data_IF_862038745453
#
_entry.id   IF_862038745453
#
_cell.length_a   1.000
_cell.length_b   1.000
_cell.length_c   1.000
_cell.angle_alpha   90.00
_cell.angle_beta   90.00
_cell.angle_gamma   90.00
#
_symmetry.space_group_name_H-M   'P 1'
#
loop_
_entity.id
_entity.type
_entity.pdbx_description
1 polymer ?
#
# COMPACT_ATOMS: atom_id res chain seq x y z
N UNK A 1 24.45 -14.11 -42.40
CA UNK A 1 25.03 -12.96 -41.01
C UNK A 1 23.55 -12.57 -40.35
N UNK A 2 23.29 -12.47 -39.43
CA UNK A 2 21.95 -12.32 -38.72
C UNK A 2 22.51 -10.76 -37.92
N UNK A 3 22.36 -9.42 -38.45
CA UNK A 3 22.74 -8.15 -37.83
C UNK A 3 22.34 -8.30 -36.21
N UNK A 4 23.09 -8.23 -35.26
CA UNK A 4 22.69 -8.05 -33.71
C UNK A 4 22.47 -6.97 -33.88
N UNK A 5 20.92 -6.58 -33.75
CA UNK A 5 20.10 -4.70 -33.67
C UNK A 5 20.75 -5.16 -31.95
N UNK A 6 20.48 -3.54 -31.99
CA UNK A 6 21.28 -3.09 -30.45
C UNK A 6 20.63 -3.45 -29.61
N UNK A 7 20.96 -3.69 -28.21
CA UNK A 7 20.13 -3.77 -27.52
C UNK A 7 19.62 -2.38 -27.00
N UNK A 8 18.38 -2.46 -26.36
CA UNK A 8 17.66 -1.06 -26.29
C UNK A 8 18.60 -0.44 -25.08
N UNK A 9 17.98 0.42 -24.92
CA UNK A 9 18.60 1.29 -23.58
C UNK A 9 17.61 1.12 -22.58
N UNK A 10 18.38 1.00 -20.69
CA UNK A 10 17.80 0.45 -19.97
C UNK A 10 16.33 2.02 -20.38
N UNK A 11 14.98 1.82 -19.17
CA UNK A 11 14.18 2.92 -19.04
C UNK A 11 14.34 3.47 -17.89
N UNK A 12 13.83 4.68 -17.52
CA UNK A 12 13.10 5.01 -16.32
C UNK A 12 11.84 5.59 -16.60
N UNK A 13 11.25 5.58 -15.24
CA UNK A 13 9.88 5.93 -14.91
C UNK A 13 9.70 6.70 -13.48
N UNK A 14 8.68 7.37 -13.49
CA UNK A 14 7.88 8.00 -12.89
C UNK A 14 6.55 7.67 -12.81
N UNK A 15 5.97 7.33 -11.21
CA UNK A 15 4.81 6.92 -10.56
C UNK A 15 4.20 7.77 -9.44
N UNK A 16 3.59 8.88 -9.85
CA UNK A 16 2.57 9.48 -9.38
C UNK A 16 1.48 8.66 -8.39
N UNK A 17 1.80 8.42 -7.04
CA UNK A 17 0.60 7.09 -6.31
C UNK A 17 -0.63 7.88 -6.45
N UNK A 18 -1.82 7.26 -6.80
CA UNK A 18 -3.12 8.07 -6.44
C UNK A 18 -3.22 8.25 -4.76
N UNK A 19 -4.48 9.70 -4.93
CA UNK A 19 -4.86 10.20 -3.49
C UNK A 19 -5.94 9.36 -2.69
N UNK A 20 -6.09 7.95 -3.14
CA UNK A 20 -7.00 7.27 -2.51
C UNK A 20 -5.93 5.85 -2.01
N UNK A 21 -6.70 4.99 -1.29
CA UNK A 21 -6.32 3.76 -0.83
C UNK A 21 -5.29 2.48 -1.65
N UNK A 22 -3.91 2.59 -1.36
CA UNK A 22 -3.70 1.79 -2.59
C UNK A 22 -3.19 -0.03 -1.83
N UNK A 23 -4.00 -0.20 -0.81
CA UNK A 23 -4.58 -1.74 -0.41
C UNK A 23 -5.29 -1.36 0.92
N UNK A 24 -6.52 -2.08 1.04
CA UNK A 24 -7.23 -2.27 2.11
C UNK A 24 -8.50 -3.16 2.14
N UNK A 25 -9.19 -3.45 3.50
CA UNK A 25 -10.29 -4.37 3.33
C UNK A 25 -11.13 -4.00 4.25
N UNK A 26 -12.15 -5.23 3.92
CA UNK A 26 -13.53 -4.60 5.40
C UNK A 26 -13.79 -5.91 6.19
N UNK A 27 -13.86 -5.61 7.51
CA UNK A 27 -13.83 -6.97 8.43
C UNK A 27 -15.26 -6.24 9.35
N UNK A 28 -15.91 -7.60 8.99
CA UNK A 28 -17.11 -7.84 9.88
C UNK A 28 -17.19 -8.60 11.41
N UNK A 29 -17.00 -7.87 12.62
CA UNK A 29 -16.80 -8.38 13.49
C UNK A 29 -18.64 -8.28 14.26
N UNK A 30 -19.28 -8.87 13.86
CA UNK A 30 -20.86 -9.46 14.21
C UNK A 30 -21.52 -7.68 14.82
N UNK A 31 -21.23 -6.94 14.91
CA UNK A 31 -21.98 -5.53 15.83
C UNK A 31 -21.13 -4.30 15.05
N UNK A 32 -20.06 -4.74 14.53
CA UNK A 32 -19.21 -3.68 13.32
C UNK A 32 -18.58 -4.17 12.46
N UNK A 33 -18.62 -3.20 10.98
CA UNK A 33 -17.62 -3.57 10.36
C UNK A 33 -16.89 -2.61 10.42
N UNK A 34 -15.49 -3.26 10.33
CA UNK A 34 -13.88 -2.44 10.03
C UNK A 34 -13.53 -2.07 9.38
N UNK A 35 -13.80 -0.90 8.69
CA UNK A 35 -12.61 -0.71 7.27
C UNK A 35 -11.56 -0.04 7.35
N UNK A 36 -10.28 -0.64 5.98
CA UNK A 36 -8.85 -0.68 6.53
C UNK A 36 -8.18 -0.10 5.57
N UNK A 37 -7.95 0.94 5.38
CA UNK A 37 -7.11 1.30 4.24
C UNK A 37 -5.58 2.05 4.69
N UNK A 38 -4.95 1.41 3.50
CA UNK A 38 -3.51 2.38 3.86
C UNK A 38 -3.86 3.02 2.14
N UNK A 39 -2.71 4.18 2.78
CA UNK A 39 -3.18 5.37 1.83
C UNK A 39 -1.46 5.38 1.35
N UNK A 40 -0.47 5.79 0.34
CA UNK A 40 0.56 6.01 -0.01
C UNK A 40 0.37 7.00 -0.35
N UNK A 41 1.77 7.91 -0.09
CA UNK A 41 1.68 9.48 -1.06
C UNK A 41 3.25 10.06 -1.48
N UNK A 42 3.43 10.37 -2.29
CA UNK A 42 4.43 10.19 -2.95
C UNK A 42 5.15 10.23 -4.43
N UNK A 43 5.91 10.02 -4.30
CA UNK A 43 6.08 9.59 -6.14
C UNK A 43 6.97 8.53 -6.20
N UNK A 44 7.15 7.48 -7.01
CA UNK A 44 7.79 6.31 -7.25
C UNK A 44 9.12 6.54 -8.63
N UNK A 45 10.45 6.24 -7.93
CA UNK A 45 11.13 6.29 -9.57
C UNK A 45 11.79 4.68 -9.65
N UNK A 46 11.02 4.38 -10.99
CA UNK A 46 11.05 2.74 -11.77
C UNK A 46 11.96 2.85 -12.61
N UNK A 47 13.19 1.87 -12.43
CA UNK A 47 14.41 1.88 -13.09
C UNK A 47 13.79 0.21 -13.76
N UNK A 48 14.00 0.36 -15.25
CA UNK A 48 13.70 -0.87 -16.05
C UNK A 48 14.94 -0.87 -16.92
N UNK A 49 15.13 -2.36 -16.51
CA UNK A 49 16.20 -3.09 -17.36
C UNK A 49 16.39 -3.00 -19.00
N UNK A 50 17.19 -2.77 -19.72
CA UNK A 50 17.45 -3.16 -21.33
C UNK A 50 15.80 -3.64 -21.91
N UNK A 51 15.33 -3.40 -22.69
CA UNK A 51 13.82 -3.62 -23.31
C UNK A 51 12.99 -3.10 -24.09
N UNK A 52 12.22 -4.00 -25.05
CA UNK A 52 11.33 -2.42 -25.85
C UNK A 52 10.33 -1.98 -25.21
N UNK A 53 10.13 -0.98 -25.93
CA UNK A 53 9.52 0.19 -24.86
C UNK A 53 7.97 -0.69 -24.38
N UNK A 54 7.62 -0.71 -25.38
CA UNK A 54 6.39 -1.73 -24.39
C UNK A 54 6.45 -2.58 -23.18
N UNK A 55 7.66 -3.81 -23.67
CA UNK A 55 7.83 -4.38 -22.55
C UNK A 55 8.31 -3.70 -21.12
N UNK A 56 8.72 -2.37 -21.52
CA UNK A 56 9.46 -1.86 -20.38
C UNK A 56 8.21 -1.42 -19.94
N UNK A 57 6.89 -0.79 -20.27
CA UNK A 57 5.92 -0.10 -19.48
C UNK A 57 5.27 -0.49 -19.06
N UNK A 58 5.40 -1.80 -19.74
CA UNK A 58 4.36 -3.17 -19.16
C UNK A 58 5.08 -4.04 -17.91
N UNK A 59 5.75 -3.90 -17.78
CA UNK A 59 6.96 -4.28 -16.52
C UNK A 59 7.35 -3.21 -15.24
N UNK A 60 7.46 -2.13 -15.69
CA UNK A 60 6.63 -0.80 -14.69
C UNK A 60 5.44 -1.26 -14.51
N UNK A 61 4.55 -1.22 -14.99
CA UNK A 61 3.14 -0.93 -14.00
C UNK A 61 3.30 -2.19 -13.53
N UNK A 62 3.49 -3.11 -13.72
CA UNK A 62 3.36 -4.56 -12.82
C UNK A 62 4.40 -4.41 -11.83
N UNK A 63 5.62 -3.98 -11.61
CA UNK A 63 6.17 -3.59 -10.46
C UNK A 63 5.26 -2.75 -9.73
N UNK A 64 4.93 -1.67 -10.22
CA UNK A 64 4.09 -0.51 -9.24
C UNK A 64 3.21 -1.68 -8.46
N UNK A 65 2.92 -2.06 -9.66
CA UNK A 65 1.74 -2.93 -8.34
C UNK A 65 2.16 -4.17 -7.57
N UNK A 66 2.96 -4.56 -7.41
CA UNK A 66 3.76 -5.10 -6.48
C UNK A 66 4.03 -4.33 -5.03
N UNK A 67 4.06 -2.82 -5.54
CA UNK A 67 4.32 -1.97 -3.89
C UNK A 67 3.13 -2.51 -2.86
N UNK A 68 2.37 -2.39 -3.14
CA UNK A 68 0.73 -3.07 -2.12
C UNK A 68 0.53 -4.12 -2.50
N UNK A 69 1.36 -5.31 -2.70
CA UNK A 69 0.86 -7.02 -2.56
C UNK A 69 1.81 -7.37 -1.09
N UNK A 70 0.47 -8.15 -0.54
CA UNK A 70 0.89 -9.09 0.10
C UNK A 70 0.69 -7.68 1.50
N UNK A 71 0.68 -6.55 1.59
CA UNK A 71 0.52 -5.85 2.89
C UNK A 71 -0.14 -6.37 4.44
N UNK A 72 0.49 -6.76 5.00
CA UNK A 72 -0.06 -6.89 6.10
C UNK A 72 0.41 -6.53 7.19
N UNK A 73 -1.15 -6.44 8.52
CA UNK A 73 -1.15 -5.28 9.04
C UNK A 73 -1.10 -6.62 10.91
N UNK A 74 -0.73 -6.15 11.97
CA UNK A 74 -0.22 -6.56 12.87
C UNK A 74 -0.58 -5.43 14.29
N UNK A 75 -1.12 -6.05 14.84
CA UNK A 75 -1.72 -5.31 16.41
C UNK A 75 -2.53 -3.88 16.15
N UNK A 76 -3.38 -4.13 15.13
CA UNK A 76 -4.24 -3.17 15.14
C UNK A 76 -4.90 -2.56 15.85
N UNK A 77 -5.32 -3.02 16.94
CA UNK A 77 -5.85 -2.24 17.84
C UNK A 77 -4.81 -1.72 19.00
N UNK A 78 -3.25 -1.77 18.87
CA UNK A 78 -2.75 -1.03 19.23
C UNK A 78 -2.45 0.59 19.16
N UNK A 79 -1.58 1.66 19.48
CA UNK A 79 -0.94 2.62 19.33
C UNK A 79 -0.14 2.52 18.90
N UNK A 80 0.70 1.22 18.39
CA UNK A 80 1.69 1.06 17.13
C UNK A 80 1.10 0.02 16.60
N UNK A 81 0.49 0.08 15.89
CA UNK A 81 -0.09 -1.24 14.73
C UNK A 81 1.74 -1.38 13.41
N UNK A 82 1.84 -2.81 13.35
CA UNK A 82 2.97 -2.63 12.27
C UNK A 82 2.68 -2.81 11.06
N UNK A 83 3.25 -2.64 10.35
CA UNK A 83 2.66 -2.39 8.83
C UNK A 83 4.01 -3.07 8.17
N UNK A 84 3.49 -4.50 7.22
CA UNK A 84 4.53 -4.87 6.39
C UNK A 84 4.24 -5.32 4.83
N UNK A 85 5.15 -5.56 4.13
CA UNK A 85 4.55 -5.60 2.66
C UNK A 85 5.59 -6.60 2.46
N UNK A 86 4.74 -7.70 1.24
CA UNK A 86 5.59 -8.96 0.65
C UNK A 86 6.95 -8.51 -0.17
N UNK A 87 7.21 -6.77 -0.31
CA UNK A 87 8.23 -6.41 -0.86
C UNK A 87 9.19 -6.14 -0.42
N UNK A 88 9.34 -5.91 1.50
CA UNK A 88 10.31 -5.45 2.19
C UNK A 88 10.03 -4.52 2.47
N UNK A 89 9.35 -3.66 2.05
CA UNK A 89 9.03 -2.21 2.44
C UNK A 89 9.12 -1.59 3.95
N UNK A 90 10.04 -0.57 4.27
CA UNK A 90 10.34 -0.33 5.37
C UNK A 90 9.31 0.68 6.33
N UNK A 91 8.41 0.65 7.11
CA UNK A 91 7.32 1.32 7.71
C UNK A 91 7.69 1.81 9.04
N UNK A 92 7.63 3.35 9.24
CA UNK A 92 8.20 3.81 10.48
C UNK A 92 7.04 4.87 10.95
N UNK A 93 6.56 4.51 12.00
CA UNK A 93 5.11 5.05 12.40
C UNK A 93 5.54 6.47 13.10
N UNK A 94 5.18 7.91 13.03
CA UNK A 94 5.25 8.85 13.75
C UNK A 94 4.10 9.15 14.20
N UNK A 95 2.71 9.25 13.96
CA UNK A 95 1.64 9.66 14.59
C UNK A 95 0.43 8.54 14.88
N UNK A 96 -0.25 8.66 15.47
CA UNK A 96 -1.49 7.84 15.71
C UNK A 96 -2.46 8.28 16.43
N UNK A 97 -3.43 8.87 15.54
CA UNK A 97 -4.30 9.71 16.29
C UNK A 97 -5.78 9.11 15.70
N UNK A 98 -6.51 9.10 17.26
CA UNK A 98 -8.28 9.07 16.62
C UNK A 98 -8.67 10.38 16.31
N UNK A 99 -9.51 10.21 15.34
CA UNK A 99 -10.29 11.27 14.45
C UNK A 99 -11.92 10.91 14.85
N UNK A 100 -12.56 11.68 15.08
CA UNK A 100 -13.83 11.45 15.95
C UNK A 100 -14.84 11.40 14.58
N UNK A 101 -15.76 10.93 14.48
CA UNK A 101 -16.42 9.68 15.01
C UNK A 101 -15.60 8.20 15.38
N UNK A 102 -15.11 8.13 15.03
CA UNK A 102 -14.82 6.69 14.47
C UNK A 102 -13.65 6.28 14.18
N UNK A 103 -12.41 7.19 13.66
CA UNK A 103 -11.63 6.87 12.41
C UNK A 103 -10.12 6.45 13.69
N UNK A 104 -9.50 5.74 13.92
CA UNK A 104 -7.92 5.77 14.08
C UNK A 104 -7.10 5.92 12.36
N UNK A 105 -6.12 6.54 12.74
CA UNK A 105 -5.13 6.97 11.46
C UNK A 105 -3.74 6.70 12.15
N UNK A 106 -2.62 6.33 11.73
CA UNK A 106 -1.80 6.03 12.31
C UNK A 106 -0.87 6.31 10.48
N UNK A 107 0.11 7.14 11.07
CA UNK A 107 0.71 8.30 9.81
C UNK A 107 2.47 7.77 10.38
N UNK A 108 3.21 7.82 9.29
CA UNK A 108 4.69 8.06 8.97
C UNK A 108 5.44 7.51 7.79
N UNK A 109 6.44 7.12 7.54
CA UNK A 109 7.20 7.23 6.78
C UNK A 109 7.18 5.92 5.90
N UNK A 110 7.37 5.51 4.35
CA UNK A 110 7.61 4.27 4.14
C UNK A 110 8.38 4.45 2.71
N UNK A 111 9.74 3.71 3.18
CA UNK A 111 10.83 3.56 2.43
C UNK A 111 10.59 2.22 1.63
N UNK A 112 10.80 2.76 0.19
CA UNK A 112 10.41 1.68 -0.93
C UNK A 112 11.70 1.38 -1.51
N UNK A 113 12.72 0.04 -1.69
CA UNK A 113 13.19 -0.15 -2.38
C UNK A 113 13.77 -1.51 -2.81
N UNK A 114 13.30 -2.00 -3.84
CA UNK A 114 13.07 -3.30 -4.40
C UNK A 114 13.29 -3.79 -5.90
N UNK A 115 13.60 -4.87 -5.97
CA UNK A 115 13.67 -5.45 -7.35
C UNK A 115 12.28 -6.17 -7.79
N UNK A 116 11.57 -6.31 -9.03
CA UNK A 116 10.76 -7.26 -9.44
C UNK A 116 11.34 -7.51 -10.75
N UNK A 117 10.89 -8.72 -10.74
CA UNK A 117 11.49 -9.44 -11.83
C UNK A 117 9.91 -9.50 -13.02
N UNK A 118 9.69 -9.07 -13.93
CA UNK A 118 8.47 -9.09 -14.63
C UNK A 118 8.87 -9.72 -16.31
N UNK A 119 8.42 -11.06 -16.72
CA UNK A 119 8.80 -12.12 -17.79
C UNK A 119 10.69 -11.37 -18.57
N UNK A 120 11.30 -12.11 -17.02
CA UNK A 120 12.36 -12.27 -17.60
C UNK A 120 13.14 -10.30 -17.55
N UNK A 121 12.72 -9.36 -17.61
CA UNK A 121 12.91 -8.13 -17.16
C UNK A 121 13.32 -7.86 -16.10
N UNK A 122 13.89 -7.18 -15.32
CA UNK A 122 14.28 -6.47 -14.12
C UNK A 122 13.81 -5.17 -13.69
N UNK A 123 13.53 -5.13 -12.73
CA UNK A 123 12.68 -3.66 -12.54
C UNK A 123 13.00 -3.13 -11.03
N UNK A 124 14.16 -2.02 -11.04
CA UNK A 124 14.09 -1.76 -9.73
C UNK A 124 12.50 -0.56 -9.41
N UNK A 125 12.39 -0.60 -8.44
CA UNK A 125 11.40 0.22 -7.62
C UNK A 125 12.02 1.20 -6.08
N UNK A 126 11.72 2.27 -6.29
CA UNK A 126 12.49 3.01 -5.28
C UNK A 126 11.57 4.01 -4.88
N UNK A 127 11.70 4.88 -3.57
CA UNK A 127 10.85 5.82 -3.25
C UNK A 127 11.14 6.07 -1.58
N UNK A 128 10.79 7.22 -1.31
CA UNK A 128 10.28 7.76 -0.05
C UNK A 128 8.82 8.47 0.12
N UNK A 129 7.70 7.64 0.42
CA UNK A 129 6.99 7.62 0.53
C UNK A 129 6.02 8.30 2.13
N UNK A 130 5.20 8.70 2.25
CA UNK A 130 3.89 8.87 3.61
C UNK A 130 3.40 7.74 3.14
N UNK A 131 2.70 7.43 4.44
CA UNK A 131 2.17 6.61 4.67
C UNK A 131 0.82 6.84 5.34
N UNK A 132 -0.45 6.66 5.38
CA UNK A 132 -1.35 6.64 6.26
C UNK A 132 -2.32 5.05 6.25
N UNK A 133 -2.34 4.86 7.58
CA UNK A 133 -3.42 3.50 7.83
C UNK A 133 -4.31 3.85 8.40
N UNK A 134 -5.36 4.33 7.90
CA UNK A 134 -6.71 4.67 7.94
C UNK A 134 -7.82 3.29 8.55
N UNK A 135 -8.48 2.88 9.93
CA UNK A 135 -9.17 2.45 10.57
C UNK A 135 -10.61 2.65 11.03
N UNK A 136 -11.25 2.53 10.12
CA UNK A 136 -12.89 3.39 10.57
C UNK A 136 -13.82 2.11 11.02
N UNK A 137 -14.20 2.14 12.04
CA UNK A 137 -15.19 1.62 12.68
C UNK A 137 -16.79 1.61 12.70
N UNK A 138 -17.47 1.53 11.51
CA UNK A 138 -18.95 1.80 11.61
C UNK A 138 -19.76 0.58 11.81
N UNK A 139 -20.96 1.35 12.71
CA UNK A 139 -21.85 0.42 13.04
C UNK A 139 -23.12 -0.04 12.33
N UNK A 140 -23.38 -0.93 11.88
CA UNK A 140 -24.81 -1.36 10.79
C UNK A 140 -25.90 -0.16 11.36
N UNK A 141 -26.51 -0.09 10.47
CA UNK A 141 -27.21 1.65 10.40
C UNK A 141 -28.36 1.65 11.57
N UNK A 142 -28.20 0.54 12.23
CA UNK A 142 -29.31 0.65 13.00
C UNK A 142 -29.22 0.93 14.67
N UNK A 143 -27.92 1.29 14.94
CA UNK A 143 -27.53 1.54 16.29
C UNK A 143 -26.60 2.80 16.53
N UNK A 144 -27.23 4.28 17.35
CA UNK A 144 -26.44 4.87 17.59
C UNK A 144 -24.87 5.04 17.91
N UNK A 145 -23.95 5.76 17.24
CA UNK A 145 -22.29 5.41 17.88
C UNK A 145 -22.24 5.96 19.19
N UNK A 146 -22.33 5.39 20.31
CA UNK A 146 -21.63 6.22 21.44
C UNK A 146 -19.96 6.63 20.76
N UNK A 147 -19.69 7.71 21.23
CA UNK A 147 -18.10 8.21 21.12
C UNK A 147 -17.30 7.17 21.84
N UNK A 148 -16.00 6.95 21.69
CA UNK A 148 -14.88 6.11 21.89
C UNK A 148 -15.46 4.44 21.59
N UNK A 149 -15.85 4.33 21.01
CA UNK A 149 -16.19 2.75 20.72
C UNK A 149 -14.54 1.86 20.80
N UNK A 150 -13.37 2.56 19.97
CA UNK A 150 -12.27 2.22 19.95
C UNK A 150 -11.77 1.95 20.87
N UNK A 151 -11.52 2.80 22.30
CA UNK A 151 -11.74 2.66 23.36
C UNK A 151 -11.93 1.53 23.99
N UNK A 152 -13.30 1.51 23.41
CA UNK A 152 -13.97 -0.03 24.62
C UNK A 152 -13.18 -1.14 24.00
N UNK A 153 -13.29 -1.44 22.56
CA UNK A 153 -13.01 -2.49 21.88
C UNK A 153 -11.65 -3.01 21.65
N UNK A 154 -10.47 -1.84 22.05
CA UNK A 154 -9.51 -2.31 22.12
C UNK A 154 -8.76 -3.41 21.87
N UNK A 155 -9.31 -3.84 22.95
CA UNK A 155 -9.14 -5.38 23.33
C UNK A 155 -9.49 -6.38 22.29
N UNK A 156 -10.82 -6.17 21.58
CA UNK A 156 -11.19 -6.92 20.70
C UNK A 156 -10.50 -6.90 19.30
N UNK A 157 -9.75 -5.96 18.91
CA UNK A 157 -9.19 -5.12 17.90
C UNK A 157 -7.95 -5.87 18.25
N UNK A 158 -7.40 -5.76 19.13
CA UNK A 158 -5.80 -6.12 19.39
C UNK A 158 -5.74 -7.54 19.50
N UNK A 159 -7.15 -8.75 19.34
CA UNK A 159 -7.12 -10.12 19.49
C UNK A 159 -6.83 -10.10 17.86
N UNK A 160 -7.30 -9.67 16.97
CA UNK A 160 -7.07 -9.62 15.40
C UNK A 160 -5.40 -9.73 15.28
N UNK A 161 -4.88 -10.84 15.26
CA UNK A 161 -3.44 -10.73 15.33
C UNK A 161 -2.57 -10.68 14.00
N UNK A 162 -3.79 -10.82 13.31
CA UNK A 162 -2.77 -10.53 11.45
C UNK A 162 -4.03 -10.40 10.28
N UNK A 163 -4.07 -9.22 9.81
CA UNK A 163 -4.95 -8.91 8.68
C UNK A 163 -3.91 -8.52 7.14
N UNK A 164 -4.41 -9.04 6.24
CA UNK A 164 -3.87 -9.16 5.14
C UNK A 164 -4.74 -8.07 4.27
N UNK A 165 -4.43 -7.05 3.80
CA UNK A 165 -5.22 -5.76 2.66
C UNK A 165 -4.90 -6.27 1.07
N UNK A 166 -6.12 -6.08 0.46
CA UNK A 166 -6.23 -6.68 -0.73
C UNK A 166 -5.80 -4.86 -1.38
N UNK A 167 -4.86 -5.57 -2.37
CA UNK A 167 -4.09 -4.19 -2.93
C UNK A 167 -5.29 -3.81 -4.29
N UNK A 168 -5.32 -2.29 -4.44
CA UNK A 168 -5.84 -1.64 -5.18
C UNK A 168 -5.19 -1.80 -6.88
N UNK A 169 -5.81 -1.80 -7.86
CA UNK A 169 -5.09 -2.16 -9.18
C UNK A 169 -4.59 -0.59 -9.47
N UNK A 170 -3.54 -0.78 -10.03
CA UNK A 170 -2.73 0.51 -10.10
C UNK A 170 -3.47 1.21 -11.61
N UNK A 171 -3.21 2.96 -11.69
CA UNK A 171 -3.93 3.13 -12.72
C UNK A 171 -2.58 3.69 -13.42
N UNK A 172 -2.08 3.37 -14.94
CA UNK A 172 -1.61 3.54 -15.60
C UNK A 172 -1.43 4.75 -16.32
N UNK A 173 -2.45 6.10 -16.27
CA UNK A 173 -1.94 7.30 -16.34
C UNK A 173 -1.02 7.83 -15.43
N UNK A 174 -0.44 7.49 -14.09
CA UNK A 174 0.10 7.48 -13.50
C UNK A 174 1.63 7.47 -13.60
N UNK A 175 1.68 6.71 -14.17
CA UNK A 175 3.13 6.40 -15.30
C UNK A 175 3.68 7.13 -15.92
N UNK A 176 4.29 8.02 -15.95
CA UNK A 176 5.34 9.00 -17.13
C UNK A 176 6.34 8.32 -17.27
N UNK A 177 6.96 8.39 -18.55
CA UNK A 177 8.38 8.02 -18.88
C UNK A 177 9.24 8.66 -19.70
#
# INVERSE_FOLDING_TARGET
MAALLPEPPPAAYRYTLPAGPVAGTAVDIGHVTVTIGLLLTGELEVLVASAPAEVSRAAALAAVGAVARGVMIRDLGSATPSVSAAAGHLFTQRHHDFRAPNTVTSTGDCAVDFTHRADAVAVTVSGELTYSLEVTAERPPSARAPQGWFRRHEKELASIGLLLLVAVPVVPAHLTG
#
